data_IF_872571396621
#
_entry.id   IF_872571396621
#
_cell.length_a   1.000
_cell.length_b   1.000
_cell.length_c   1.000
_cell.angle_alpha   90.00
_cell.angle_beta   90.00
_cell.angle_gamma   90.00
#
_symmetry.space_group_name_H-M   'P 1'
#
loop_
_entity.id
_entity.type
_entity.pdbx_description
1 polymer ?
#
# COMPACT_ATOMS: atom_id res chain seq x y z
N UNK A 1 -35.63 -23.17 32.28
CA UNK A 1 -34.72 -22.93 31.89
C UNK A 1 -35.30 -21.69 31.26
N UNK A 2 -34.38 -21.15 31.07
CA UNK A 2 -34.43 -20.10 29.72
C UNK A 2 -33.27 -20.05 28.94
N UNK A 3 -33.69 -20.39 27.39
CA UNK A 3 -32.73 -20.28 26.07
C UNK A 3 -32.57 -18.73 26.03
N UNK A 4 -31.05 -18.36 26.46
CA UNK A 4 -30.72 -17.05 26.05
C UNK A 4 -30.38 -17.46 24.44
N UNK A 5 -30.92 -16.51 24.23
CA UNK A 5 -30.79 -16.39 22.39
C UNK A 5 -29.39 -15.58 22.24
N UNK A 6 -28.41 -16.08 21.52
CA UNK A 6 -27.45 -15.34 21.62
C UNK A 6 -27.04 -14.69 20.23
N UNK A 7 -28.09 -13.68 20.08
CA UNK A 7 -27.82 -12.41 18.77
C UNK A 7 -26.48 -12.40 18.49
N UNK A 8 -26.37 -13.05 17.59
CA UNK A 8 -24.83 -12.73 16.32
C UNK A 8 -24.74 -11.43 16.03
N UNK A 9 -23.90 -10.69 16.68
CA UNK A 9 -23.90 -9.55 15.92
C UNK A 9 -22.74 -9.25 15.39
N UNK A 10 -22.97 -9.26 13.63
CA UNK A 10 -21.81 -8.83 13.27
C UNK A 10 -20.58 -7.54 13.63
N UNK A 11 -19.07 -8.17 13.40
CA UNK A 11 -18.49 -7.27 14.07
C UNK A 11 -18.04 -6.02 12.95
N UNK A 12 -17.59 -4.90 13.90
CA UNK A 12 -17.55 -3.04 13.22
C UNK A 12 -16.19 -3.45 12.54
N UNK A 13 -16.57 -4.05 10.88
CA UNK A 13 -15.57 -3.86 9.68
C UNK A 13 -15.51 -2.42 9.44
N UNK A 14 -13.87 -1.98 9.35
CA UNK A 14 -13.04 -0.51 8.94
C UNK A 14 -15.05 0.09 7.74
N UNK A 15 -15.61 1.45 8.25
CA UNK A 15 -16.19 1.92 7.81
C UNK A 15 -15.95 3.23 7.02
N UNK A 16 -16.12 3.12 5.11
CA UNK A 16 -15.36 4.09 4.44
C UNK A 16 -16.80 4.94 4.64
N UNK A 17 -16.03 6.23 4.95
CA UNK A 17 -17.17 7.43 5.32
C UNK A 17 -17.42 8.28 3.99
N UNK A 18 -18.38 8.31 3.78
CA UNK A 18 -19.15 9.24 2.68
C UNK A 18 -19.09 10.54 2.83
N UNK A 19 -18.72 11.07 3.91
CA UNK A 19 -18.41 12.35 4.35
C UNK A 19 -17.78 12.47 4.89
N UNK A 20 -16.92 13.64 5.11
CA UNK A 20 -16.33 14.28 6.29
C UNK A 20 -16.98 14.40 7.54
N UNK A 21 -16.72 13.40 9.21
CA UNK A 21 -17.07 13.91 10.05
C UNK A 21 -16.75 15.30 10.23
N UNK A 22 -17.66 15.61 11.42
CA UNK A 22 -17.26 17.04 11.40
C UNK A 22 -16.28 16.74 12.55
N UNK A 23 -16.17 16.06 13.45
CA UNK A 23 -15.51 15.86 14.79
C UNK A 23 -14.68 14.20 14.44
N UNK A 24 -13.36 14.47 14.63
CA UNK A 24 -12.58 12.88 14.15
C UNK A 24 -12.93 11.98 16.10
N UNK A 25 -13.49 11.00 15.64
CA UNK A 25 -13.19 10.20 17.31
C UNK A 25 -11.98 10.13 18.07
N UNK A 26 -11.63 10.47 18.87
CA UNK A 26 -10.31 10.41 19.31
C UNK A 26 -9.42 9.12 19.67
N UNK A 27 -10.71 8.37 19.68
CA UNK A 27 -9.87 6.87 20.19
C UNK A 27 -10.04 6.23 19.18
N UNK A 28 -10.39 6.51 17.54
CA UNK A 28 -10.11 5.92 16.21
C UNK A 28 -8.64 6.65 15.54
N UNK A 29 -8.17 5.62 14.84
CA UNK A 29 -7.22 6.26 13.57
C UNK A 29 -7.80 6.51 12.19
N UNK A 30 -7.63 7.26 11.00
CA UNK A 30 -7.91 7.37 10.20
C UNK A 30 -7.21 7.36 9.15
N UNK A 31 -7.34 6.45 8.14
CA UNK A 31 -6.50 6.13 6.37
C UNK A 31 -7.28 7.40 5.59
N UNK A 32 -5.98 8.07 5.20
CA UNK A 32 -6.64 8.34 3.81
C UNK A 32 -5.68 8.29 2.74
N UNK A 33 -6.41 7.73 1.67
CA UNK A 33 -5.79 7.49 0.49
C UNK A 33 -6.81 7.66 -0.84
N UNK A 34 -5.86 7.85 -1.87
CA UNK A 34 -6.25 8.19 -3.46
C UNK A 34 -6.49 7.03 -4.09
N UNK A 35 -7.42 6.69 -4.44
CA UNK A 35 -6.87 4.89 -6.01
C UNK A 35 -7.07 5.48 -6.71
N UNK A 36 -5.78 5.58 -7.79
CA UNK A 36 -6.04 5.50 -9.39
C UNK A 36 -7.22 4.41 -9.75
N UNK A 37 -7.82 4.68 -10.95
CA UNK A 37 -8.88 3.87 -11.43
C UNK A 37 -7.76 2.77 -12.55
N UNK A 38 -7.75 1.34 -12.27
CA UNK A 38 -7.08 0.70 -13.54
C UNK A 38 -7.98 1.23 -14.80
N UNK A 39 -7.41 1.43 -15.57
CA UNK A 39 -7.95 1.37 -17.18
C UNK A 39 -8.44 0.25 -17.35
N UNK A 40 -9.60 0.00 -18.25
CA UNK A 40 -9.95 -1.32 -18.65
C UNK A 40 -9.71 -1.51 -19.56
N UNK A 41 -8.67 -3.21 -19.94
CA UNK A 41 -7.88 -3.09 -21.52
C UNK A 41 -9.30 -3.47 -22.57
N UNK A 42 -10.36 -3.51 -22.32
CA UNK A 42 -11.31 -3.92 -22.84
C UNK A 42 -12.31 -2.41 -23.25
N UNK A 43 -11.81 -1.36 -22.45
CA UNK A 43 -12.99 0.26 -22.97
C UNK A 43 -12.87 0.33 -24.42
N UNK A 44 -12.40 -0.20 -25.41
CA UNK A 44 -13.02 -0.14 -26.66
C UNK A 44 -14.03 -1.10 -27.08
N UNK A 45 -14.49 -1.86 -26.41
CA UNK A 45 -15.56 -2.23 -26.67
C UNK A 45 -17.12 -2.16 -26.33
N UNK A 46 -18.26 -2.34 -27.17
CA UNK A 46 -19.43 -1.36 -26.63
C UNK A 46 -20.28 -1.74 -25.48
N UNK A 47 -20.26 -0.96 -24.69
CA UNK A 47 -21.08 -1.36 -23.70
C UNK A 47 -20.20 -1.25 -22.16
N UNK A 48 -18.60 -1.50 -22.68
CA UNK A 48 -17.67 -1.29 -21.81
C UNK A 48 -17.21 -0.36 -20.64
N UNK A 49 -16.89 -0.99 -19.47
CA UNK A 49 -16.38 0.81 -18.75
C UNK A 49 -15.06 1.31 -19.36
N UNK A 50 -15.18 2.56 -19.13
CA UNK A 50 -13.48 3.04 -19.01
C UNK A 50 -12.22 2.66 -18.24
N UNK A 51 -12.50 2.00 -17.05
CA UNK A 51 -12.16 1.80 -15.77
C UNK A 51 -12.25 0.58 -15.48
N UNK A 52 -11.70 -0.28 -14.74
CA UNK A 52 -11.92 -1.96 -14.19
C UNK A 52 -12.73 -0.76 -12.97
N UNK A 53 -14.14 -2.06 -12.27
CA UNK A 53 -14.46 -1.40 -11.24
C UNK A 53 -13.22 -1.37 -9.77
N UNK A 54 -13.51 -1.19 -8.95
CA UNK A 54 -12.88 -1.25 -8.05
C UNK A 54 -13.21 -2.50 -6.73
N UNK A 55 -14.11 -3.64 -7.39
CA UNK A 55 -13.99 -5.04 -6.73
C UNK A 55 -12.95 -5.28 -6.32
N UNK A 56 -12.10 -5.25 -6.60
CA UNK A 56 -10.61 -5.30 -5.71
C UNK A 56 -9.33 -4.60 -5.61
N UNK A 57 -9.73 -4.15 -4.28
CA UNK A 57 -8.95 -3.03 -3.94
C UNK A 57 -7.82 -3.06 -2.52
N UNK A 58 -6.98 -2.37 -2.09
CA UNK A 58 -6.32 -2.34 -1.13
C UNK A 58 -6.54 -2.99 -0.08
N UNK A 59 -5.60 -4.32 0.81
CA UNK A 59 -5.88 -5.09 1.89
C UNK A 59 -5.16 -4.16 2.89
N UNK A 60 -5.82 -3.49 4.10
CA UNK A 60 -4.58 -3.52 5.26
C UNK A 60 -5.00 -4.45 6.26
N UNK A 61 -3.77 -5.06 6.90
CA UNK A 61 -3.76 -5.93 7.84
C UNK A 61 -2.96 -5.62 8.96
N UNK A 62 -3.81 -5.78 10.56
CA UNK A 62 -3.01 -5.39 11.43
C UNK A 62 -1.86 -6.32 11.74
N UNK A 63 -0.73 -5.56 12.12
CA UNK A 63 0.81 -6.45 12.22
C UNK A 63 1.38 -6.34 13.63
N UNK A 64 1.53 -7.58 13.69
CA UNK A 64 2.14 -8.02 15.30
C UNK A 64 3.74 -7.70 14.52
N UNK A 65 4.49 -6.48 15.17
CA UNK A 65 5.96 -6.73 14.74
C UNK A 65 6.78 -7.33 15.33
N UNK A 66 6.82 -7.68 16.91
CA UNK A 66 7.41 -8.56 17.49
C UNK A 66 7.04 -9.87 16.84
N UNK A 67 6.26 -10.73 16.68
CA UNK A 67 6.09 -12.21 16.03
C UNK A 67 6.24 -11.96 14.35
N UNK A 68 6.23 -10.79 13.65
CA UNK A 68 6.59 -10.47 12.69
C UNK A 68 4.92 -10.97 11.46
N UNK A 69 4.28 -11.40 11.56
CA UNK A 69 3.03 -11.42 10.89
C UNK A 69 1.25 -11.05 11.36
N UNK A 70 0.17 -11.44 10.89
CA UNK A 70 -1.10 -10.81 10.91
C UNK A 70 -1.22 -11.18 12.46
N UNK A 71 -1.81 -10.08 13.24
CA UNK A 71 -2.34 -10.58 14.41
C UNK A 71 -3.53 -11.72 14.31
N UNK A 72 -4.17 -12.59 15.31
CA UNK A 72 -4.92 -13.53 14.88
C UNK A 72 -4.56 -14.06 14.10
N UNK A 73 -3.53 -14.20 13.28
CA UNK A 73 -3.08 -15.52 12.03
C UNK A 73 -1.78 -15.76 12.29
N UNK A 74 -1.60 -17.04 11.97
CA UNK A 74 -0.30 -18.04 11.47
C UNK A 74 0.50 -17.70 12.96
N UNK A 75 2.27 -17.71 13.15
CA UNK A 75 2.65 -17.11 14.52
C UNK A 75 2.15 -16.07 14.77
N UNK A 76 1.17 -14.92 15.11
CA UNK A 76 0.68 -14.47 15.57
C UNK A 76 -0.80 -14.34 16.18
N UNK A 77 -1.03 -15.84 16.53
CA UNK A 77 -2.88 -16.42 15.86
C UNK A 77 -2.81 -16.35 18.08
N UNK A 78 -1.97 -16.57 18.99
CA UNK A 78 -1.84 -15.39 19.72
C UNK A 78 -2.36 -14.45 20.22
N UNK A 79 -1.92 -13.94 19.47
CA UNK A 79 -1.92 -12.23 19.60
C UNK A 79 -3.26 -12.14 18.75
N UNK A 80 -4.38 -12.22 19.52
CA UNK A 80 -5.63 -12.15 18.48
C UNK A 80 -6.30 -10.48 18.85
N UNK A 81 -6.78 -10.52 18.18
CA UNK A 81 -7.69 -9.43 18.35
C UNK A 81 -9.20 -9.75 18.79
N UNK A 82 -9.14 -8.27 19.77
CA UNK A 82 -10.63 -8.68 20.66
C UNK A 82 -11.94 -9.14 20.02
N UNK A 83 -12.99 -9.37 20.66
CA UNK A 83 -14.23 -10.22 19.73
C UNK A 83 -14.62 -8.94 19.27
N UNK A 84 -15.02 -9.16 18.03
CA UNK A 84 -15.72 -8.37 16.57
C UNK A 84 -14.75 -6.95 16.21
N UNK A 85 -13.26 -7.15 16.60
CA UNK A 85 -12.51 -6.58 15.69
C UNK A 85 -11.84 -7.33 14.81
N UNK A 86 -12.14 -6.83 13.04
CA UNK A 86 -11.46 -7.42 12.03
C UNK A 86 -9.52 -7.30 12.34
N UNK A 87 -8.87 -8.42 11.72
CA UNK A 87 -7.56 -8.47 11.52
C UNK A 87 -7.23 -7.85 10.12
N UNK A 88 -7.92 -7.83 8.72
CA UNK A 88 -7.45 -7.51 7.74
C UNK A 88 -9.37 -6.80 7.48
N UNK A 89 -8.69 -5.45 6.65
CA UNK A 89 -9.75 -4.43 6.42
C UNK A 89 -9.73 -4.55 4.62
N UNK A 90 -10.78 -4.90 3.96
CA UNK A 90 -10.64 -4.63 2.83
C UNK A 90 -11.50 -3.12 2.68
N UNK A 91 -11.01 -2.44 1.31
CA UNK A 91 -11.13 -1.84 0.91
C UNK A 91 -13.08 -1.64 0.54
N UNK A 92 -13.76 -1.04 0.69
CA UNK A 92 -14.87 -1.01 -0.14
C UNK A 92 -15.58 0.58 -1.13
N UNK A 93 -16.21 0.24 -1.73
CA UNK A 93 -16.60 1.23 -2.43
C UNK A 93 -17.80 2.25 -2.19
N UNK A 94 -17.26 3.09 -1.45
CA UNK A 94 -17.41 4.26 -0.99
C UNK A 94 -16.68 5.60 -1.09
N UNK A 95 -16.72 6.06 -1.99
CA UNK A 95 -15.33 7.40 -2.03
C UNK A 95 -16.29 8.23 -1.69
N UNK A 96 -14.96 9.30 -0.55
CA UNK A 96 -15.29 10.69 0.03
C UNK A 96 -15.49 11.49 -1.03
N UNK A 97 -14.85 11.12 -1.92
CA UNK A 97 -14.60 12.25 -3.37
C UNK A 97 -14.32 11.37 -4.58
N UNK A 98 -14.98 11.33 -5.86
CA UNK A 98 -14.72 10.81 -7.10
C UNK A 98 -14.62 11.60 -8.32
N UNK A 99 -13.46 11.89 -8.93
CA UNK A 99 -12.85 12.60 -9.71
C UNK A 99 -12.65 11.49 -11.47
N UNK A 100 -12.58 11.57 -12.62
CA UNK A 100 -12.96 11.20 -13.52
C UNK A 100 -12.22 9.55 -13.75
N UNK A 101 -10.57 9.29 -12.83
CA UNK A 101 -9.59 8.41 -13.09
C UNK A 101 -9.49 7.91 -11.59
N UNK A 102 -9.79 8.73 -10.69
CA UNK A 102 -9.82 8.64 -9.04
C UNK A 102 -10.55 8.31 -8.31
N UNK A 103 -10.86 8.04 -6.92
CA UNK A 103 -11.07 7.83 -6.13
C UNK A 103 -10.41 8.14 -4.52
N UNK A 104 -11.08 9.61 -3.51
CA UNK A 104 -10.44 9.69 -2.64
C UNK A 104 -11.34 8.69 -1.51
N UNK A 105 -10.61 8.17 -0.66
CA UNK A 105 -11.08 7.20 0.68
C UNK A 105 -10.79 7.79 2.29
N UNK A 106 -11.60 7.61 3.03
CA UNK A 106 -11.48 8.17 4.23
C UNK A 106 -11.83 6.66 4.98
N UNK A 107 -10.89 6.22 5.83
CA UNK A 107 -11.20 5.09 5.94
C UNK A 107 -11.15 5.02 7.83
N UNK A 108 -12.37 4.46 8.41
CA UNK A 108 -11.80 4.41 10.03
C UNK A 108 -11.26 3.09 10.23
N UNK A 109 -10.24 3.19 11.13
CA UNK A 109 -9.56 2.37 11.73
C UNK A 109 -9.46 2.42 13.05
N UNK A 110 -8.97 1.20 13.65
CA UNK A 110 -8.64 1.27 15.37
C UNK A 110 -7.16 1.76 15.31
N UNK A 111 -6.52 2.42 15.84
CA UNK A 111 -5.12 2.88 16.38
C UNK A 111 -4.06 1.54 16.60
N UNK A 112 -3.32 1.34 15.62
CA UNK A 112 -2.63 0.08 15.91
C UNK A 112 -1.30 -0.28 14.56
N UNK A 113 -0.46 -0.70 14.58
CA UNK A 113 0.22 -0.83 13.43
C UNK A 113 -0.04 -2.04 12.58
N UNK A 114 -0.43 -1.32 11.17
CA UNK A 114 -0.71 -2.20 9.95
C UNK A 114 0.34 -2.30 9.02
N UNK A 115 -0.24 -3.13 8.11
CA UNK A 115 0.44 -3.61 6.81
C UNK A 115 -0.50 -3.82 5.71
N UNK A 116 0.34 -2.62 4.67
CA UNK A 116 -0.24 -3.63 3.31
C UNK A 116 -0.80 -5.12 3.34
N UNK A 117 -1.40 -5.65 3.27
CA UNK A 117 -1.51 -6.87 3.05
C UNK A 117 -1.68 -7.40 1.64
N UNK A 118 -2.55 -6.85 0.91
CA UNK A 118 -2.66 -7.51 -0.46
C UNK A 118 -3.41 -6.25 -1.33
N UNK A 119 -3.55 -6.75 -2.69
CA UNK A 119 -4.57 -5.98 -3.37
C UNK A 119 -5.42 -7.29 -4.20
N UNK A 120 -7.10 -6.69 -3.56
CA UNK A 120 -7.79 -7.75 -3.97
C UNK A 120 -7.73 -9.66 -3.20
N UNK A 121 -7.53 -10.26 -3.73
CA UNK A 121 -7.14 -11.37 -2.91
C UNK A 121 -5.82 -11.95 -3.32
N UNK A 122 -4.85 -10.74 -3.67
CA UNK A 122 -3.81 -11.33 -3.63
C UNK A 122 -2.98 -10.28 -2.43
N UNK A 123 -1.90 -11.48 -2.15
CA UNK A 123 -0.51 -11.01 -1.16
C UNK A 123 0.44 -10.69 -1.45
N UNK A 124 0.79 -9.62 -0.49
CA UNK A 124 2.51 -8.85 -0.56
C UNK A 124 3.11 -9.21 0.40
N UNK A 125 3.12 -10.92 1.13
CA UNK A 125 3.75 -11.37 1.79
C UNK A 125 5.33 -11.40 2.03
N UNK A 126 5.84 -11.34 0.77
CA UNK A 126 7.15 -11.37 0.70
C UNK A 126 8.20 -10.21 1.36
N UNK A 127 6.84 -9.16 0.75
CA UNK A 127 7.95 -7.90 1.37
C UNK A 127 6.86 -6.79 1.40
N UNK A 128 6.02 -5.99 2.60
CA UNK A 128 4.77 -5.28 2.44
C UNK A 128 5.76 -3.75 2.73
N UNK A 129 4.87 -2.86 3.10
CA UNK A 129 4.97 -1.95 4.04
C UNK A 129 4.25 -1.89 5.52
N UNK A 130 4.91 -1.53 6.45
CA UNK A 130 4.55 -1.48 7.78
C UNK A 130 4.34 0.02 8.00
N UNK A 131 3.29 0.08 8.77
CA UNK A 131 2.90 1.84 9.07
C UNK A 131 1.76 2.04 10.12
N UNK A 132 1.90 2.76 11.13
CA UNK A 132 1.46 3.07 12.67
C UNK A 132 0.27 4.05 12.51
N UNK A 133 -0.91 3.82 12.75
CA UNK A 133 -2.03 4.88 13.26
C UNK A 133 -1.99 5.21 14.50
N UNK A 134 -2.17 6.45 14.63
CA UNK A 134 -2.31 6.99 16.05
C UNK A 134 -3.26 7.80 16.22
N UNK A 135 -4.13 7.61 17.88
CA UNK A 135 -5.43 7.45 17.76
C UNK A 135 -5.88 9.62 17.34
N UNK A 136 -6.88 9.94 16.63
CA UNK A 136 -7.46 11.20 16.56
C UNK A 136 -6.59 11.53 15.26
N UNK A 137 -5.89 10.94 14.92
CA UNK A 137 -5.52 11.16 13.42
C UNK A 137 -5.73 10.48 12.01
N UNK A 138 -5.30 11.23 11.12
CA UNK A 138 -5.50 11.44 10.07
C UNK A 138 -4.10 10.88 9.03
N UNK A 139 -3.44 9.51 8.84
CA UNK A 139 -2.91 9.62 8.18
C UNK A 139 -3.07 9.31 6.98
N UNK A 140 -2.51 10.44 5.61
CA UNK A 140 -2.59 10.56 4.24
C UNK A 140 -1.54 9.20 3.58
N UNK A 141 -2.04 8.37 3.27
CA UNK A 141 -1.11 7.13 2.48
C UNK A 141 -0.52 7.63 1.24
N UNK A 142 -1.12 8.74 0.43
CA UNK A 142 -0.69 9.18 -0.49
C UNK A 142 -1.67 8.70 -1.94
N UNK A 143 -1.37 8.56 -3.01
CA UNK A 143 -2.04 7.83 -3.75
C UNK A 143 -1.25 6.19 -4.34
N UNK A 144 -2.32 6.05 -4.34
CA UNK A 144 -2.35 4.10 -4.88
C UNK A 144 -2.26 3.86 -5.96
N UNK A 145 -1.44 3.15 -6.72
CA UNK A 145 -1.60 2.85 -8.12
C UNK A 145 -0.86 1.53 -8.46
N UNK A 146 -2.40 0.79 -8.88
CA UNK A 146 -2.16 -0.31 -9.18
C UNK A 146 -1.74 -0.66 -10.48
N UNK A 147 -1.24 -1.58 -11.13
CA UNK A 147 -0.51 -2.01 -12.38
C UNK A 147 -0.42 -3.09 -12.79
N UNK A 148 -0.74 -3.78 -13.77
CA UNK A 148 -0.24 -4.93 -14.29
C UNK A 148 1.15 -5.34 -14.36
N UNK A 149 1.88 -6.18 -13.93
CA UNK A 149 3.18 -6.65 -14.23
C UNK A 149 3.63 -7.87 -15.25
N UNK A 150 3.56 -7.69 -16.61
CA UNK A 150 3.78 -7.87 -17.50
C UNK A 150 4.94 -8.40 -17.27
N UNK A 151 5.17 -9.73 -17.68
CA UNK A 151 7.26 -9.75 -17.88
C UNK A 151 7.05 -9.07 -19.34
N UNK A 152 8.40 -8.48 -19.46
CA UNK A 152 9.00 -7.80 -20.42
C UNK A 152 8.82 -7.99 -21.87
N UNK A 153 8.48 -7.82 -22.71
CA UNK A 153 7.03 -8.38 -24.04
C UNK A 153 6.17 -8.75 -24.22
N UNK A 154 5.77 -9.09 -22.80
CA UNK A 154 4.53 -9.31 -22.49
C UNK A 154 3.12 -8.25 -22.62
N UNK A 155 1.72 -8.39 -23.03
CA UNK A 155 0.87 -7.57 -22.84
C UNK A 155 -0.21 -8.46 -22.42
N UNK A 156 -1.46 -7.40 -22.12
CA UNK A 156 -2.61 -7.86 -21.94
C UNK A 156 -3.27 -8.15 -23.09
N UNK A 157 -4.06 -9.77 -23.03
CA UNK A 157 -5.11 -10.27 -23.71
C UNK A 157 -5.32 -9.46 -24.88
N UNK A 158 -5.60 -9.32 -26.06
CA UNK A 158 -6.39 -8.15 -27.01
C UNK A 158 -7.84 -9.00 -27.33
N UNK A 159 -9.05 -7.88 -27.60
CA UNK A 159 -10.14 -8.37 -27.96
C UNK A 159 -10.64 -9.68 -28.66
N UNK A 160 -9.92 -9.81 -29.78
CA UNK A 160 -9.34 -10.22 -30.99
C UNK A 160 -8.64 -12.03 -29.89
N UNK A 161 -7.94 -11.89 -29.39
CA UNK A 161 -7.75 -13.13 -28.49
C UNK A 161 -8.72 -13.31 -27.89
N UNK A 162 -9.35 -12.53 -26.70
CA UNK A 162 -10.23 -13.16 -26.57
C UNK A 162 -11.52 -14.05 -26.81
N UNK A 163 -12.18 -13.29 -28.45
CA UNK A 163 -12.72 -13.77 -29.61
C UNK A 163 -12.36 -15.37 -29.67
N UNK A 164 -11.17 -15.08 -30.25
CA UNK A 164 -10.70 -16.30 -30.75
C UNK A 164 -10.70 -17.62 -29.78
N UNK A 165 -10.73 -17.39 -28.09
CA UNK A 165 -10.62 -17.76 -26.90
C UNK A 165 -11.88 -18.47 -27.00
N UNK A 166 -13.11 -17.78 -26.98
CA UNK A 166 -14.58 -17.86 -26.71
C UNK A 166 -14.94 -18.95 -27.38
N UNK A 167 -14.17 -19.02 -29.23
CA UNK A 167 -14.86 -19.59 -30.03
C UNK A 167 -14.29 -20.89 -29.82
N UNK A 168 -12.81 -20.98 -29.84
CA UNK A 168 -12.04 -22.26 -29.11
C UNK A 168 -13.24 -22.82 -27.83
N UNK A 169 -13.40 -22.66 -26.85
CA UNK A 169 -14.50 -23.37 -26.20
C UNK A 169 -13.61 -23.60 -24.71
N UNK A 170 -13.82 -25.00 -24.83
CA UNK A 170 -12.78 -25.62 -23.23
C UNK A 170 -11.65 -25.70 -23.87
N UNK A 171 -11.21 -25.77 -25.06
CA UNK A 171 -9.99 -26.23 -26.02
C UNK A 171 -9.03 -24.80 -25.88
N UNK A 172 -9.69 -23.27 -25.68
CA UNK A 172 -8.47 -22.38 -25.89
C UNK A 172 -7.80 -22.64 -24.46
N UNK A 173 -6.59 -22.23 -24.81
CA UNK A 173 -5.45 -21.88 -23.48
C UNK A 173 -6.18 -20.45 -22.65
N UNK A 174 -6.53 -20.73 -21.61
CA UNK A 174 -6.56 -19.48 -20.56
C UNK A 174 -5.74 -18.14 -20.65
N UNK A 175 -5.94 -17.26 -20.96
CA UNK A 175 -5.32 -16.25 -20.98
C UNK A 175 -4.54 -15.85 -20.33
N UNK A 176 -3.16 -15.68 -20.18
CA UNK A 176 -2.40 -15.32 -19.28
C UNK A 176 -3.02 -13.96 -18.36
N UNK A 177 -2.61 -14.38 -16.45
CA UNK A 177 -2.79 -12.94 -16.03
C UNK A 177 -1.47 -12.52 -15.93
N UNK A 178 -1.42 -11.40 -15.68
CA UNK A 178 -0.11 -10.98 -15.37
C UNK A 178 -0.29 -10.62 -13.60
N UNK A 179 0.12 -10.68 -12.62
CA UNK A 179 0.52 -10.21 -11.54
C UNK A 179 -0.34 -8.69 -11.12
N UNK A 180 -0.73 -8.15 -9.91
CA UNK A 180 -0.71 -6.54 -9.77
C UNK A 180 0.34 -6.06 -9.16
N UNK A 181 0.82 -5.26 -9.57
CA UNK A 181 2.26 -4.02 -9.02
C UNK A 181 1.51 -3.21 -8.52
N UNK A 182 1.32 -2.98 -6.88
CA UNK A 182 0.68 -2.01 -6.45
C UNK A 182 2.10 -0.83 -6.33
N UNK A 183 2.15 0.44 -6.42
CA UNK A 183 3.23 1.11 -5.52
C UNK A 183 2.29 2.38 -5.08
N UNK A 184 3.07 3.41 -3.95
CA UNK A 184 1.84 4.32 -3.58
C UNK A 184 2.96 5.65 -3.83
N UNK A 185 2.47 7.00 -3.95
CA UNK A 185 3.27 8.13 -4.82
C UNK A 185 2.99 9.19 -3.42
N UNK A 186 3.42 10.08 -3.22
CA UNK A 186 3.16 11.09 -2.62
C UNK A 186 2.13 12.16 -3.38
N UNK A 187 1.11 12.85 -2.94
CA UNK A 187 -0.08 13.85 -3.29
C UNK A 187 0.51 14.51 -3.62
N UNK A 188 0.14 14.78 -5.01
CA UNK A 188 0.85 16.22 -6.41
C UNK A 188 -0.36 16.94 -6.47
N UNK A 189 -0.06 18.17 -7.19
CA UNK A 189 -1.21 19.11 -7.51
C UNK A 189 -2.20 18.97 -8.49
N UNK A 190 -2.27 17.56 -9.08
CA UNK A 190 -2.71 16.83 -10.00
C UNK A 190 -3.90 16.11 -9.46
N UNK A 191 -3.80 15.25 -8.39
CA UNK A 191 -4.30 14.52 -8.02
C UNK A 191 -5.42 15.14 -7.08
N UNK A 192 -6.20 14.16 -6.32
CA UNK A 192 -7.54 14.70 -5.72
C UNK A 192 -7.51 15.28 -4.59
N UNK A 193 -7.36 16.94 -4.57
CA UNK A 193 -7.22 17.71 -3.20
C UNK A 193 -8.02 17.34 -2.34
N UNK A 194 -7.11 17.30 -1.05
CA UNK A 194 -8.12 17.20 -0.05
C UNK A 194 -9.12 17.64 0.42
N UNK A 195 -10.23 17.13 0.93
CA UNK A 195 -10.97 18.36 1.34
C UNK A 195 -10.85 18.76 2.38
N UNK A 196 -11.07 20.07 2.44
CA UNK A 196 -11.14 21.17 3.62
C UNK A 196 -11.67 20.58 4.73
N UNK A 197 -12.68 20.40 4.95
CA UNK A 197 -13.21 19.89 6.25
C UNK A 197 -12.51 18.85 6.81
N UNK A 198 -11.44 18.63 6.33
CA UNK A 198 -10.47 17.91 7.77
C UNK A 198 -9.61 18.50 8.18
N UNK A 199 -9.30 18.09 9.53
CA UNK A 199 -8.64 18.90 10.19
C UNK A 199 -7.59 18.99 10.10
N UNK A 200 -6.14 20.02 9.14
CA UNK A 200 -5.30 19.86 8.80
C UNK A 200 -4.58 20.03 9.60
N UNK A 201 -4.70 20.50 10.88
CA UNK A 201 -3.08 19.82 12.40
C UNK A 201 -3.60 18.30 12.91
N UNK A 202 -4.28 17.74 11.90
CA UNK A 202 -4.27 16.43 12.22
C UNK A 202 -3.71 15.14 10.65
N UNK A 203 -3.73 15.89 9.86
CA UNK A 203 -3.19 15.57 8.49
C UNK A 203 -2.09 15.08 8.87
N UNK A 204 -1.37 13.72 8.80
CA UNK A 204 -0.13 13.23 8.82
C UNK A 204 0.29 12.80 7.73
N UNK A 205 1.78 13.00 6.72
CA UNK A 205 2.08 12.03 5.45
C UNK A 205 2.39 10.81 6.57
N UNK A 206 2.39 9.57 5.82
CA UNK A 206 2.89 7.93 5.63
C UNK A 206 4.20 8.36 6.09
N UNK A 207 4.61 7.45 7.21
CA UNK A 207 5.76 6.87 7.85
C UNK A 207 5.53 5.30 7.28
N UNK A 208 6.27 5.29 5.74
CA UNK A 208 5.99 3.98 5.13
C UNK A 208 7.68 2.89 6.40
N UNK A 209 7.47 1.69 6.66
CA UNK A 209 8.61 0.86 7.10
C UNK A 209 8.02 -0.33 6.36
N UNK A 210 9.82 -0.43 5.20
CA UNK A 210 9.72 -1.47 4.47
C UNK A 210 10.20 -2.92 4.89
N UNK A 211 9.90 -4.16 4.25
CA UNK A 211 10.10 -5.54 4.17
C UNK A 211 9.39 -6.21 5.51
N UNK A 212 8.15 -5.69 5.61
CA UNK A 212 6.83 -6.50 6.74
C UNK A 212 6.68 -7.61 5.83
N UNK A 213 6.97 -8.76 6.46
CA UNK A 213 6.60 -10.17 5.67
C UNK A 213 5.36 -10.64 6.32
N UNK A 214 4.81 -11.57 6.23
CA UNK A 214 3.87 -12.25 7.02
C UNK A 214 3.18 -13.75 6.33
N UNK A 215 2.74 -14.67 6.80
CA UNK A 215 2.48 -15.78 5.92
C UNK A 215 1.02 -15.11 4.59
N UNK A 216 1.10 -15.83 3.92
CA UNK A 216 0.09 -16.00 2.33
C UNK A 216 -1.64 -16.29 3.04
N UNK A 217 -2.07 -15.17 3.81
CA UNK A 217 -3.76 -15.80 3.74
C UNK A 217 -4.58 -14.78 3.31
N UNK A 218 -4.72 -14.34 1.98
CA UNK A 218 -5.54 -14.64 0.98
C UNK A 218 -5.67 -15.13 0.14
N UNK A 219 -4.88 -15.53 -0.07
CA UNK A 219 -5.07 -17.29 -1.13
C UNK A 219 -4.43 -16.79 -2.70
N UNK A 220 -4.59 -16.09 -2.53
CA UNK A 220 -3.99 -15.79 -4.11
C UNK A 220 -2.67 -15.93 -4.13
N UNK A 221 -1.83 -15.38 -5.52
CA UNK A 221 -0.69 -15.45 -5.62
C UNK A 221 0.51 -14.32 -5.00
N UNK A 222 1.80 -14.37 -4.99
CA UNK A 222 2.60 -13.94 -4.52
C UNK A 222 2.50 -12.20 -5.45
N UNK A 223 2.11 -10.72 -5.58
CA UNK A 223 2.75 -9.87 -6.11
C UNK A 223 3.59 -8.89 -5.31
N UNK A 224 4.04 -8.09 -6.37
CA UNK A 224 4.85 -7.32 -5.81
C UNK A 224 4.48 -5.85 -5.50
N UNK A 225 5.19 -5.13 -3.88
CA UNK A 225 4.65 -3.53 -4.02
C UNK A 225 5.82 -3.24 -4.14
N UNK A 226 6.15 -1.86 -4.60
CA UNK A 226 7.14 -0.68 -4.91
C UNK A 226 7.60 0.04 -4.13
N UNK A 227 8.79 0.38 -3.73
CA UNK A 227 9.01 1.75 -2.86
C UNK A 227 10.25 2.11 -2.00
N UNK A 228 10.71 0.95 -1.97
CA UNK A 228 12.13 0.87 -1.20
C UNK A 228 12.89 -0.13 -1.83
N UNK A 229 12.78 -1.39 -2.74
CA UNK A 229 13.72 -2.29 -3.23
C UNK A 229 13.75 -1.61 -4.52
N UNK A 230 13.83 -1.06 -5.07
CA UNK A 230 13.68 -0.03 -6.57
C UNK A 230 14.56 1.05 -6.20
N UNK A 231 14.35 2.07 -5.06
CA UNK A 231 14.79 2.80 -4.47
C UNK A 231 16.43 2.55 -3.93
N UNK A 232 16.65 1.81 -3.20
CA UNK A 232 17.70 1.37 -2.56
C UNK A 232 18.79 -0.05 -3.24
N UNK A 233 18.17 0.08 -4.82
CA UNK A 233 18.97 -0.86 -6.00
C UNK A 233 19.50 0.92 -6.53
N UNK A 234 18.68 1.12 -6.46
CA UNK A 234 19.04 2.88 -7.23
C UNK A 234 20.49 3.68 -7.12
N UNK A 235 19.42 3.72 -5.20
CA UNK A 235 20.87 4.55 -4.59
C UNK A 235 22.02 4.03 -4.46
N UNK A 236 21.91 2.67 -4.26
CA UNK A 236 23.46 1.61 -3.79
C UNK A 236 23.92 1.42 -5.48
N UNK A 237 23.53 1.40 -6.57
CA UNK A 237 23.59 1.38 -8.31
C UNK A 237 24.28 2.80 -8.58
N UNK A 238 23.88 3.91 -8.02
CA UNK A 238 24.42 5.40 -7.32
C UNK A 238 25.44 5.80 -7.11
N UNK A 239 25.79 4.93 -5.69
CA UNK A 239 26.59 5.37 -4.80
C UNK A 239 28.02 4.15 -5.62
N UNK A 240 27.89 2.93 -6.51
CA UNK A 240 28.89 2.21 -6.93
C UNK A 240 29.21 2.68 -8.14
N UNK A 241 28.60 3.54 -8.84
CA UNK A 241 29.09 4.27 -10.13
C UNK A 241 29.62 5.84 -9.65
N UNK A 242 29.79 5.98 -8.48
CA UNK A 242 30.45 7.72 -7.80
C UNK A 242 32.14 6.95 -7.87
N UNK A 243 32.60 7.45 -9.01
CA UNK A 243 34.01 7.40 -8.89
C UNK A 243 34.84 7.46 -8.05
N UNK A 244 36.01 6.72 -7.25
CA UNK A 244 36.88 7.23 -6.12
C UNK A 244 37.39 8.61 -6.46
N UNK A 245 37.15 9.27 -5.65
CA UNK A 245 38.03 10.50 -5.64
C UNK A 245 39.26 10.12 -5.67
N UNK A 246 40.70 10.70 -6.37
CA UNK A 246 41.38 10.63 -6.28
C UNK A 246 42.58 11.22 -5.07
N UNK A 247 42.99 10.27 -4.69
CA UNK A 247 44.08 10.70 -3.52
C UNK A 247 44.55 11.45 -3.44
N UNK A 248 44.43 12.75 -2.90
CA UNK A 248 45.29 14.15 -2.55
C UNK A 248 46.70 13.67 -2.09
N UNK A 249 47.70 13.62 -2.80
CA UNK A 249 49.07 13.35 -2.26
C UNK A 249 49.32 14.44 -0.91
N UNK A 250 49.52 13.85 0.29
CA UNK A 250 50.35 14.82 1.26
C UNK A 250 51.43 15.43 1.08
N UNK A 251 51.28 16.82 1.03
CA UNK A 251 52.68 17.52 0.83
C UNK A 251 53.01 17.97 2.49
N UNK A 252 53.28 17.79 2.96
CA UNK A 252 54.27 17.94 4.33
C UNK A 252 54.58 19.58 4.45
N UNK A 253 54.64 20.72 5.32
CA UNK A 253 55.48 21.65 5.36
C UNK A 253 56.32 21.37 6.54
N UNK A 254 57.51 21.44 6.11
CA UNK A 254 58.27 21.13 7.41
C UNK A 254 58.18 22.21 8.46
N UNK A 255 58.54 22.28 9.91
CA UNK A 255 58.54 23.32 10.99
C UNK A 255 59.61 22.52 11.58
N UNK A 256 60.43 23.70 11.28
CA UNK A 256 61.87 23.88 11.83
C UNK A 256 61.71 24.21 13.50
N UNK A 257 62.46 24.00 14.55
CA UNK A 257 62.08 24.18 16.15
C UNK A 257 62.53 25.46 16.20
N UNK A 258 62.60 26.48 17.14
CA UNK A 258 62.63 27.57 17.55
C UNK A 258 64.20 27.44 18.38
N UNK A 259 65.05 28.14 18.69
CA UNK A 259 66.21 27.79 19.54
C UNK A 259 66.48 29.03 20.84
N UNK A 260 66.48 28.74 21.47
CA UNK A 260 66.69 29.11 23.02
C UNK A 260 67.84 30.43 23.04
N UNK A 261 67.77 31.30 23.51
CA UNK A 261 68.89 32.87 23.49
C UNK A 261 70.45 32.32 24.40
N UNK A 262 70.76 33.08 23.79
CA UNK A 262 71.52 34.63 25.19
C UNK A 262 72.42 36.10 24.55
N UNK A 263 71.97 36.90 25.31
CA UNK A 263 72.38 38.09 25.41
C UNK A 263 72.39 38.61 24.28
#
# INVERSE_FOLDING_TARGET
>A
MAAVALAAGSGAMAQPLKTVPTVLNPAKAYVLVEYRLRANPYASLPGSRKTMPLDQGLVLARYDRVLGDIRGLGRAKQNSLPAKQSAVEGFRNKPLVKAAESRLFLLELEPDTWVVQGWGNTSFSLGSYAFDLAPGTITDLGVVVAEDDWAEGDRPPTVGSLFKGALLGPFSKRPDVAPIRVRFEPRGPKDIAVPAALPAGRLQSVRFEPDAKFGNYLGGLVNRIEGVNARLKAQSVAVESADPVPEVAATNPATSPPSVAPH
#
